data_IF_588041412307
#
_entry.id   IF_588041412307
#
_cell.length_a   1.000
_cell.length_b   1.000
_cell.length_c   1.000
_cell.angle_alpha   90.00
_cell.angle_beta   90.00
_cell.angle_gamma   90.00
#
_symmetry.space_group_name_H-M   'P 1'
#
loop_
_entity.id
_entity.type
_entity.pdbx_description
1 polymer ?
#
# COMPACT_ATOMS: atom_id res chain seq x y z
N UNK A 1 -12.73 -11.54 -3.44
CA UNK A 1 -12.34 -11.80 -4.34
C UNK A 1 -11.69 -13.52 -4.58
N UNK A 2 -12.06 -14.39 -5.42
CA UNK A 2 -11.29 -15.70 -5.29
C UNK A 2 -10.32 -15.92 -6.76
N UNK A 3 -9.55 -16.01 -6.24
CA UNK A 3 -8.51 -15.95 -7.17
C UNK A 3 -7.58 -17.61 -7.32
N UNK A 4 -7.73 -18.01 -8.17
CA UNK A 4 -7.44 -19.74 -8.42
C UNK A 4 -7.00 -20.13 -6.68
N UNK A 5 -8.84 -20.79 -6.81
CA UNK A 5 -9.22 -21.73 -5.18
C UNK A 5 -8.77 -21.14 -4.33
N UNK A 6 -7.56 -19.68 -3.93
CA UNK A 6 -6.95 -19.20 -2.54
C UNK A 6 -7.96 -18.59 -1.77
N UNK A 7 -7.88 -18.15 -0.75
CA UNK A 7 -8.59 -16.74 -0.39
C UNK A 7 -7.58 -15.87 0.15
N UNK A 8 -7.77 -14.80 -0.53
CA UNK A 8 -6.63 -13.95 -0.73
C UNK A 8 -6.89 -12.36 0.05
N UNK A 9 -6.33 -12.07 1.23
CA UNK A 9 -7.14 -11.19 2.05
C UNK A 9 -6.64 -9.70 1.17
N UNK A 10 -7.80 -8.58 1.29
CA UNK A 10 -7.99 -7.59 0.62
C UNK A 10 -7.61 -6.54 2.11
N UNK A 11 -6.35 -5.57 1.37
CA UNK A 11 -6.32 -4.45 2.49
C UNK A 11 -6.97 -3.50 1.42
N UNK A 12 -8.29 -2.08 1.92
CA UNK A 12 -8.09 -0.80 1.74
C UNK A 12 -6.77 0.03 1.94
N UNK A 13 -5.88 0.14 0.98
CA UNK A 13 -5.25 1.44 0.77
C UNK A 13 -5.67 2.68 1.58
N UNK A 14 -6.55 3.10 1.32
CA UNK A 14 -6.99 4.56 1.54
C UNK A 14 -7.39 4.56 3.15
N UNK A 15 -7.91 3.58 3.68
CA UNK A 15 -8.30 3.53 5.01
C UNK A 15 -6.73 3.22 5.79
N UNK A 16 -5.40 2.54 5.00
CA UNK A 16 -4.84 1.85 6.00
C UNK A 16 -3.57 3.17 6.26
N UNK A 17 -4.08 4.36 5.27
CA UNK A 17 -3.15 5.39 4.93
C UNK A 17 -4.49 6.76 5.55
N UNK A 18 -5.29 6.39 6.47
CA UNK A 18 -5.84 7.18 7.39
C UNK A 18 -6.61 8.38 6.73
N UNK A 19 -7.30 7.81 4.83
CA UNK A 19 -7.90 8.26 4.74
C UNK A 19 -9.63 7.85 4.02
N UNK A 20 -10.53 8.36 3.90
CA UNK A 20 -11.72 7.98 3.30
C UNK A 20 -11.65 6.03 2.88
N UNK A 21 -12.73 5.85 3.15
CA UNK A 21 -12.92 4.23 2.53
C UNK A 21 -13.31 4.40 1.27
N UNK A 22 -12.20 3.82 0.11
CA UNK A 22 -12.46 3.74 -1.39
C UNK A 22 -13.87 3.30 -1.53
N UNK A 23 -14.56 4.00 -2.14
CA UNK A 23 -16.27 4.16 -2.51
C UNK A 23 -16.06 2.50 -3.13
N UNK A 24 -17.21 1.93 -3.09
CA UNK A 24 -17.96 0.80 -3.67
C UNK A 24 -18.39 1.15 -5.24
N UNK A 25 -17.48 1.28 -6.00
CA UNK A 25 -17.87 1.31 -8.02
C UNK A 25 -16.67 0.31 -8.81
N UNK A 26 -17.16 0.00 -9.41
CA UNK A 26 -16.78 -0.66 -10.63
C UNK A 26 -15.22 -0.86 -11.14
N UNK A 27 -14.82 0.91 -10.76
CA UNK A 27 -13.18 1.43 -11.16
C UNK A 27 -12.21 0.65 -10.44
N UNK A 28 -12.59 0.29 -9.05
CA UNK A 28 -11.90 0.38 -7.94
C UNK A 28 -10.87 -1.31 -8.51
N UNK A 29 -9.57 -1.25 -8.18
CA UNK A 29 -8.58 -1.85 -8.70
C UNK A 29 -7.74 -3.05 -7.66
N UNK A 30 -8.10 -4.28 -7.80
CA UNK A 30 -7.45 -4.70 -6.87
C UNK A 30 -5.82 -5.15 -7.28
N UNK A 31 -4.22 -4.60 -6.33
CA UNK A 31 -3.50 -5.02 -6.85
C UNK A 31 -2.89 -6.35 -6.23
N UNK A 32 -2.26 -7.34 -6.60
CA UNK A 32 -1.91 -8.49 -6.00
C UNK A 32 -0.73 -8.39 -5.70
N UNK A 33 -0.44 -8.30 -4.60
CA UNK A 33 0.86 -8.48 -3.70
C UNK A 33 1.72 -9.76 -3.25
N UNK A 34 2.65 -9.95 -3.47
CA UNK A 34 3.40 -10.93 -2.32
C UNK A 34 4.54 -10.50 -1.69
N UNK A 35 4.30 -11.08 -0.36
CA UNK A 35 5.29 -10.66 0.82
C UNK A 35 5.75 -11.68 1.68
N UNK A 36 6.89 -12.24 2.01
CA UNK A 36 7.14 -13.44 2.35
C UNK A 36 6.43 -14.76 1.72
N UNK A 37 5.88 -15.18 2.67
CA UNK A 37 4.42 -16.38 2.15
C UNK A 37 3.39 -16.20 1.70
N UNK A 38 2.68 -15.22 1.91
CA UNK A 38 1.71 -14.15 1.79
C UNK A 38 1.17 -13.77 0.80
N UNK A 39 0.42 -13.83 0.09
CA UNK A 39 -0.45 -13.24 -1.13
C UNK A 39 -1.65 -12.46 -0.42
N UNK A 40 -1.57 -11.03 -0.98
CA UNK A 40 -2.59 -9.89 -0.72
C UNK A 40 -3.00 -9.65 -1.85
N UNK A 41 -4.39 -8.76 -1.98
CA UNK A 41 -4.94 -7.80 -2.50
C UNK A 41 -4.61 -6.22 -1.76
N UNK A 42 -4.74 -5.12 -2.59
CA UNK A 42 -4.35 -3.96 -2.24
C UNK A 42 -5.62 -3.08 -2.86
N UNK A 43 -6.67 -3.27 -2.03
CA UNK A 43 -7.61 -2.10 -3.24
C UNK A 43 -7.28 -0.81 -3.15
N UNK A 44 -7.14 -0.07 -4.50
CA UNK A 44 -6.74 1.12 -4.79
C UNK A 44 -8.23 1.61 -5.70
N UNK A 45 -8.13 2.96 -5.95
CA UNK A 45 -9.02 3.43 -6.38
C UNK A 45 -8.49 3.62 -8.34
N UNK A 46 -7.29 3.89 -8.48
CA UNK A 46 -7.31 3.61 -9.79
C UNK A 46 -5.37 2.83 -9.48
N UNK A 47 -4.81 2.67 -11.12
CA UNK A 47 -3.18 2.50 -11.26
C UNK A 47 -3.02 3.62 -12.23
N UNK A 48 -1.58 4.31 -12.11
CA UNK A 48 -1.91 5.24 -13.28
C UNK A 48 -0.45 4.49 -14.14
N UNK A 49 0.50 4.01 -13.97
CA UNK A 49 1.44 3.60 -13.99
C UNK A 49 2.75 2.61 -13.87
N UNK A 50 3.23 2.03 -14.49
CA UNK A 50 4.59 0.95 -13.80
C UNK A 50 5.76 1.87 -13.49
N UNK A 51 6.68 2.13 -13.18
CA UNK A 51 7.64 2.95 -13.04
C UNK A 51 8.98 2.09 -12.61
N UNK A 52 10.24 1.91 -13.52
CA UNK A 52 11.64 1.64 -12.33
C UNK A 52 12.11 2.57 -11.72
N UNK A 53 12.04 2.26 -10.47
CA UNK A 53 12.61 2.76 -9.57
C UNK A 53 14.34 2.88 -9.28
N UNK A 54 15.18 3.28 -8.95
CA UNK A 54 16.43 2.91 -8.50
C UNK A 54 16.61 3.52 -6.82
N UNK A 55 17.10 2.50 -5.82
CA UNK A 55 16.94 3.01 -4.25
C UNK A 55 17.22 4.21 -4.29
N UNK A 56 18.43 4.52 -4.43
CA UNK A 56 19.00 6.15 -4.28
C UNK A 56 18.06 7.26 -4.61
N UNK A 57 17.35 7.06 -5.50
CA UNK A 57 15.80 8.16 -5.86
C UNK A 57 15.18 8.13 -4.65
N UNK A 58 14.91 7.16 -3.76
CA UNK A 58 13.84 7.27 -2.50
C UNK A 58 14.87 8.12 -1.43
N UNK A 59 14.31 9.65 -1.17
CA UNK A 59 13.85 10.62 -0.94
C UNK A 59 13.80 9.98 0.97
N UNK A 60 14.61 9.54 1.80
CA UNK A 60 13.78 9.56 3.64
C UNK A 60 13.02 10.79 3.80
N UNK A 61 12.08 10.94 4.61
CA UNK A 61 11.26 11.97 4.92
C UNK A 61 11.46 12.11 6.49
N UNK A 62 11.33 13.38 6.84
CA UNK A 62 12.01 13.56 8.29
C UNK A 62 10.71 13.70 9.03
N UNK A 63 9.60 14.06 8.69
CA UNK A 63 8.29 14.47 9.43
C UNK A 63 7.66 13.47 9.46
N UNK A 64 7.51 12.26 8.98
CA UNK A 64 6.53 11.29 9.27
C UNK A 64 6.52 10.14 10.02
N UNK A 65 7.36 10.52 11.29
CA UNK A 65 7.08 9.46 12.82
C UNK A 65 6.31 9.54 13.33
N UNK A 66 5.19 10.40 13.58
CA UNK A 66 4.27 10.99 14.50
C UNK A 66 2.70 10.31 14.47
N UNK A 67 2.64 9.39 13.05
CA UNK A 67 1.58 8.71 12.71
C UNK A 67 1.91 7.21 12.98
N UNK A 68 0.72 6.31 13.18
CA UNK A 68 0.49 4.77 12.91
C UNK A 68 0.48 4.83 11.55
N UNK A 69 -0.22 5.47 10.80
CA UNK A 69 -0.55 5.75 9.24
C UNK A 69 0.72 5.72 8.31
N UNK A 70 1.85 6.57 9.12
CA UNK A 70 2.82 6.70 8.60
C UNK A 70 4.48 5.59 8.81
N UNK A 71 4.05 4.79 9.63
CA UNK A 71 4.87 3.87 9.79
C UNK A 71 5.61 2.48 8.71
N UNK A 72 4.57 3.16 8.05
CA UNK A 72 4.38 2.52 6.63
C UNK A 72 5.20 2.90 5.29
N UNK A 73 5.63 4.23 5.36
CA UNK A 73 6.11 5.27 4.12
C UNK A 73 7.75 5.01 4.49
N UNK A 74 8.31 5.01 3.69
CA UNK A 74 9.79 4.17 3.23
C UNK A 74 10.46 5.55 3.23
N UNK A 75 10.08 6.44 2.19
CA UNK A 75 10.23 7.80 1.96
C UNK A 75 9.16 8.40 0.52
N UNK A 76 10.18 9.19 0.03
CA UNK A 76 9.18 9.48 -1.75
C UNK A 76 10.67 9.87 -2.61
N UNK A 77 9.33 9.84 -4.19
CA UNK A 77 10.16 9.69 -4.87
C UNK A 77 9.66 11.01 -5.67
N UNK A 78 10.08 11.77 -6.61
CA UNK A 78 9.75 12.58 -7.49
C UNK A 78 9.56 11.75 -9.25
N UNK A 79 8.41 11.95 -9.69
CA UNK A 79 8.00 11.58 -10.78
C UNK A 79 7.28 12.84 -11.82
N UNK A 80 8.59 12.68 -12.52
CA UNK A 80 8.03 14.10 -13.60
C UNK A 80 8.13 15.28 -12.48
N UNK A 81 6.50 15.94 -12.46
CA UNK A 81 6.33 16.80 -11.36
C UNK A 81 5.93 16.75 -10.02
N UNK A 82 4.97 15.39 -10.11
CA UNK A 82 4.62 14.90 -8.69
C UNK A 82 5.24 14.33 -8.07
N UNK A 83 5.39 14.60 -6.47
CA UNK A 83 5.65 13.50 -5.68
C UNK A 83 5.18 12.34 -5.05
N UNK A 84 5.40 11.10 -5.34
CA UNK A 84 4.95 9.73 -4.72
C UNK A 84 6.25 9.30 -4.05
N UNK A 85 4.94 8.70 -2.83
CA UNK A 85 5.04 7.86 -1.61
C UNK A 85 5.66 6.53 -1.92
N UNK A 86 6.54 6.34 -1.12
CA UNK A 86 6.83 5.01 -0.90
C UNK A 86 6.74 4.27 -0.18
N UNK A 87 6.01 3.13 -0.26
CA UNK A 87 5.18 2.59 1.00
C UNK A 87 6.49 0.94 1.58
N UNK A 88 6.14 0.78 2.41
CA UNK A 88 6.62 -0.57 2.95
C UNK A 88 5.41 -1.46 2.91
N UNK A 89 5.40 -2.63 1.90
CA UNK A 89 4.26 -4.29 2.09
C UNK A 89 4.34 -4.72 3.51
N UNK A 90 5.36 -4.93 3.71
CA UNK A 90 5.32 -6.01 4.71
C UNK A 90 4.99 -4.81 5.85
N UNK A 91 5.12 -3.97 6.58
CA UNK A 91 4.10 -2.75 7.80
C UNK A 91 2.58 -2.48 6.99
N UNK A 92 2.26 -2.22 6.06
CA UNK A 92 1.07 -2.26 5.50
C UNK A 92 0.43 -3.24 5.98
N UNK A 93 0.46 -4.46 6.00
CA UNK A 93 -0.25 -5.32 5.72
C UNK A 93 -0.28 -5.99 7.33
N UNK A 94 1.16 -5.59 7.99
CA UNK A 94 1.00 -5.93 9.40
C UNK A 94 0.19 -5.26 10.31
N UNK A 95 0.10 -3.87 9.99
CA UNK A 95 -0.41 -3.31 10.63
C UNK A 95 -2.61 -3.18 10.99
N UNK A 96 -2.93 -4.12 10.66
CA UNK A 96 -3.79 -4.82 10.88
C UNK A 96 -4.13 -6.00 11.78
N UNK A 97 -3.02 -6.79 11.73
CA UNK A 97 -2.98 -8.29 13.07
C UNK A 97 -3.06 -7.82 13.99
N UNK A 98 -4.04 -7.80 14.86
CA UNK A 98 -5.09 -7.42 16.30
C UNK A 98 -4.66 -9.06 16.22
N UNK A 99 -3.90 -9.58 16.68
CA UNK A 99 -4.46 -11.07 17.38
C UNK A 99 -4.92 -11.07 18.84
N UNK A 100 -6.47 -11.17 18.31
CA UNK A 100 -6.88 -11.64 19.82
C UNK A 100 -6.12 -12.76 20.05
N UNK A 101 -5.81 -12.82 21.30
CA UNK A 101 -5.40 -13.52 22.15
C UNK A 101 -6.50 -13.80 23.34
#
# INVERSE_FOLDING_TARGET
MNLRGSVIPIFDLAVRFGLNRTPDNARNVVVIAAHDNQTVGLLVESVSEILSVSRDRIQETPDLRSDNSRQSIIGVITVDEGMTRVIDLGAVITTGKRTVQ
#
